data_IF_884249875278
#
_entry.id   IF_884249875278
#
_cell.length_a   1.000
_cell.length_b   1.000
_cell.length_c   1.000
_cell.angle_alpha   90.00
_cell.angle_beta   90.00
_cell.angle_gamma   90.00
#
_symmetry.space_group_name_H-M   'P 1'
#
loop_
_entity.id
_entity.type
_entity.pdbx_description
1 polymer ?
#
# COMPACT_ATOMS: atom_id res chain seq x y z
N UNK A 1 -6.15 43.99 -13.65
CA UNK A 1 -5.32 42.69 -14.02
C UNK A 1 -5.87 42.09 -12.70
N UNK A 2 -6.18 40.65 -13.58
CA UNK A 2 -6.98 39.36 -12.83
C UNK A 2 -6.07 38.49 -12.00
N UNK A 3 -6.29 38.65 -11.14
CA UNK A 3 -5.60 38.02 -10.05
C UNK A 3 -6.98 37.07 -9.99
N UNK A 4 -7.79 35.60 -9.74
CA UNK A 4 -8.23 34.40 -9.69
C UNK A 4 -7.83 33.25 -9.49
N UNK A 5 -7.22 33.25 -8.33
CA UNK A 5 -6.55 32.32 -7.60
C UNK A 5 -7.95 31.51 -7.04
N UNK A 6 -8.58 30.45 -8.13
CA UNK A 6 -10.08 29.93 -7.53
C UNK A 6 -9.01 28.46 -7.12
N UNK A 7 -9.87 28.13 -5.61
CA UNK A 7 -10.37 27.15 -5.13
C UNK A 7 -9.36 26.77 -4.74
N UNK A 8 -8.63 25.65 -3.87
CA UNK A 8 -8.83 24.78 -2.95
C UNK A 8 -10.22 24.18 -2.99
N UNK A 9 -10.03 22.99 -2.99
CA UNK A 9 -11.01 21.89 -3.20
C UNK A 9 -10.50 20.73 -1.68
N UNK A 10 -11.36 20.77 -0.36
CA UNK A 10 -11.37 20.41 0.98
C UNK A 10 -12.52 18.80 0.72
N UNK A 11 -11.71 18.00 0.82
CA UNK A 11 -12.58 16.84 0.80
C UNK A 11 -12.56 15.62 0.12
N UNK A 12 -11.68 14.86 0.65
CA UNK A 12 -10.79 13.19 0.37
C UNK A 12 -11.00 12.78 -1.19
N UNK A 13 -10.32 13.88 -1.84
CA UNK A 13 -10.20 14.25 -3.13
C UNK A 13 -9.72 12.73 -3.94
N UNK A 14 -10.59 12.16 -4.48
CA UNK A 14 -10.73 11.21 -5.74
C UNK A 14 -10.34 11.39 -6.75
N UNK A 15 -8.79 11.53 -6.90
CA UNK A 15 -8.36 12.29 -7.90
C UNK A 15 -7.72 11.16 -8.75
N UNK A 16 -9.07 11.63 -9.81
CA UNK A 16 -8.00 10.85 -11.38
C UNK A 16 -6.81 10.68 -11.58
N UNK A 17 -6.73 9.28 -12.04
CA UNK A 17 -4.87 8.90 -12.49
C UNK A 17 -4.12 9.61 -13.16
N UNK A 18 -5.19 10.36 -14.39
CA UNK A 18 -4.74 11.09 -15.45
C UNK A 18 -3.89 12.70 -14.62
N UNK A 19 -4.79 12.98 -13.41
CA UNK A 19 -4.63 14.12 -13.34
C UNK A 19 -3.04 14.06 -12.40
N UNK A 20 -3.15 12.93 -11.45
CA UNK A 20 -2.09 13.10 -10.39
C UNK A 20 -0.69 12.57 -11.20
N UNK A 21 -1.06 11.68 -12.58
CA UNK A 21 0.02 11.58 -12.89
C UNK A 21 0.52 12.72 -13.68
N UNK A 22 -0.29 13.64 -14.51
CA UNK A 22 0.35 14.99 -15.08
C UNK A 22 0.87 15.57 -13.90
N UNK A 23 0.65 16.07 -12.86
CA UNK A 23 0.78 16.28 -11.48
C UNK A 23 2.55 16.26 -11.09
N UNK A 24 3.10 14.70 -11.16
CA UNK A 24 3.59 13.98 -10.90
C UNK A 24 4.81 14.49 -11.77
N UNK A 25 4.32 14.59 -13.12
CA UNK A 25 4.78 14.65 -14.32
C UNK A 25 5.65 15.99 -14.88
N UNK A 26 4.88 17.05 -13.72
CA UNK A 26 5.06 18.87 -13.85
C UNK A 26 4.44 18.78 -15.70
N UNK A 27 3.23 18.01 -15.80
CA UNK A 27 3.31 18.01 -17.25
C UNK A 27 1.47 18.83 -17.30
N UNK A 28 1.62 20.21 -18.24
CA UNK A 28 0.64 20.43 -18.85
C UNK A 28 -0.15 20.18 -19.46
N UNK A 29 -1.84 19.78 -19.40
CA UNK A 29 -3.43 19.40 -20.36
C UNK A 29 -2.74 20.30 -21.67
N UNK A 30 -2.41 21.46 -21.48
CA UNK A 30 -1.98 21.65 -23.10
C UNK A 30 -1.07 20.72 -24.04
N UNK A 31 0.29 20.58 -23.12
CA UNK A 31 1.10 19.96 -24.04
C UNK A 31 0.94 18.06 -23.85
N UNK A 32 0.31 17.92 -22.94
CA UNK A 32 -0.29 16.19 -23.09
C UNK A 32 -1.07 16.31 -24.80
N UNK A 33 -2.05 17.19 -24.49
CA UNK A 33 -3.10 17.28 -25.59
C UNK A 33 -2.26 17.95 -27.21
N UNK A 34 -1.41 18.32 -27.37
CA UNK A 34 -0.12 18.56 -28.13
C UNK A 34 0.29 17.63 -28.61
N UNK A 35 0.33 16.58 -27.71
CA UNK A 35 1.08 14.98 -28.16
C UNK A 35 0.76 14.09 -28.51
N UNK A 36 -1.15 14.47 -27.65
CA UNK A 36 -1.60 12.88 -28.80
C UNK A 36 -2.83 13.66 -29.58
N UNK A 37 -2.13 14.94 -30.50
CA UNK A 37 -3.07 15.21 -31.89
C UNK A 37 -4.22 15.61 -31.44
N UNK A 38 -4.56 15.95 -29.99
CA UNK A 38 -6.33 16.73 -30.19
C UNK A 38 -6.19 17.93 -28.93
N UNK A 39 -7.76 18.25 -28.90
CA UNK A 39 -7.97 18.92 -28.31
C UNK A 39 -7.83 19.29 -26.82
N UNK A 40 -7.47 20.58 -26.15
CA UNK A 40 -7.04 20.31 -24.75
C UNK A 40 -8.81 20.18 -24.11
N UNK A 41 -9.87 20.89 -24.72
CA UNK A 41 -11.03 20.20 -23.92
C UNK A 41 -10.93 18.63 -23.85
N UNK A 42 -10.71 18.15 -24.88
CA UNK A 42 -10.99 16.75 -24.35
C UNK A 42 -10.04 15.74 -22.95
N UNK A 43 -8.68 16.91 -23.14
CA UNK A 43 -8.11 16.18 -21.63
C UNK A 43 -8.99 16.65 -20.80
N UNK A 44 -9.59 18.09 -20.31
CA UNK A 44 -10.10 18.14 -19.57
C UNK A 44 -11.45 17.69 -19.19
N UNK A 45 -12.06 16.74 -19.97
CA UNK A 45 -13.11 15.94 -20.15
C UNK A 45 -12.77 14.76 -19.36
N UNK A 46 -11.80 14.13 -19.64
CA UNK A 46 -11.25 13.17 -18.70
C UNK A 46 -10.78 13.34 -17.42
N UNK A 47 -10.01 14.58 -17.07
CA UNK A 47 -9.38 14.80 -15.70
C UNK A 47 -10.44 14.72 -14.84
N UNK A 48 -12.31 15.74 -15.89
CA UNK A 48 -13.35 15.48 -14.83
C UNK A 48 -14.05 14.57 -14.85
N UNK A 49 -13.84 12.98 -15.28
CA UNK A 49 -14.40 12.12 -15.39
C UNK A 49 -15.48 12.04 -16.17
N UNK A 50 -16.02 13.27 -17.23
CA UNK A 50 -16.82 13.48 -17.98
C UNK A 50 -17.24 12.18 -18.68
N UNK A 51 -15.74 11.99 -19.17
CA UNK A 51 -15.49 10.66 -20.47
C UNK A 51 -14.75 9.82 -20.32
N UNK A 52 -14.58 9.24 -20.71
CA UNK A 52 -12.81 8.24 -20.53
C UNK A 52 -12.36 8.07 -21.54
N UNK A 53 -10.92 7.87 -21.42
CA UNK A 53 -10.22 8.13 -22.35
C UNK A 53 -10.01 6.79 -22.98
N UNK A 54 -9.97 7.30 -24.41
CA UNK A 54 -10.39 6.39 -25.54
C UNK A 54 -9.30 5.71 -25.86
N UNK A 55 -9.57 4.49 -25.98
CA UNK A 55 -8.57 3.07 -25.91
C UNK A 55 -7.36 3.40 -26.45
N UNK A 56 -7.54 3.74 -27.97
CA UNK A 56 -6.46 3.98 -29.01
C UNK A 56 -5.15 5.06 -28.33
N UNK A 57 -5.73 5.74 -27.31
CA UNK A 57 -4.90 6.98 -26.56
C UNK A 57 -3.42 6.11 -25.09
N UNK A 58 -4.48 5.17 -24.71
CA UNK A 58 -3.61 4.33 -23.52
C UNK A 58 -2.71 4.05 -23.83
N UNK A 59 -1.97 3.58 -25.05
CA UNK A 59 -0.53 2.87 -25.18
C UNK A 59 0.27 3.75 -25.32
N UNK A 60 -0.10 4.70 -25.93
CA UNK A 60 0.89 6.05 -25.96
C UNK A 60 0.94 7.13 -24.58
N UNK A 61 -0.05 6.66 -23.93
CA UNK A 61 -0.14 7.09 -22.30
C UNK A 61 0.86 6.37 -21.50
N UNK A 62 0.29 5.18 -21.79
CA UNK A 62 1.45 4.13 -21.07
C UNK A 62 2.92 3.72 -21.41
N UNK A 63 3.39 4.32 -22.64
CA UNK A 63 4.91 4.63 -23.20
C UNK A 63 5.51 5.98 -22.49
N UNK A 64 4.60 7.20 -22.37
CA UNK A 64 4.70 8.71 -22.39
C UNK A 64 5.12 8.51 -20.15
N UNK A 65 4.53 8.07 -20.02
CA UNK A 65 4.56 7.78 -18.00
C UNK A 65 5.47 6.50 -17.93
N UNK A 66 5.63 5.80 -18.41
CA UNK A 66 5.59 4.06 -18.10
C UNK A 66 5.13 3.81 -16.94
N UNK A 67 3.26 3.72 -17.19
CA UNK A 67 2.64 3.58 -16.19
C UNK A 67 1.32 2.88 -16.65
N UNK A 68 1.18 1.88 -16.07
CA UNK A 68 -0.22 0.52 -16.33
C UNK A 68 -1.19 1.77 -16.78
N UNK A 69 -1.48 1.02 -17.98
CA UNK A 69 -2.84 1.96 -18.31
C UNK A 69 -3.96 2.61 -17.40
N UNK A 70 -4.36 0.74 -16.61
CA UNK A 70 -5.40 0.96 -15.61
C UNK A 70 -5.57 1.80 -14.42
N UNK A 71 -4.51 2.60 -14.48
CA UNK A 71 -4.18 4.07 -13.46
C UNK A 71 -5.21 5.07 -14.00
N UNK A 72 -5.01 5.42 -15.19
CA UNK A 72 -5.37 6.61 -15.90
C UNK A 72 -6.75 6.90 -16.24
N UNK A 73 -7.66 5.59 -15.59
CA UNK A 73 -9.06 5.99 -16.22
C UNK A 73 -9.76 5.84 -14.77
N UNK A 74 -9.09 5.22 -13.29
CA UNK A 74 -9.95 5.32 -11.83
C UNK A 74 -9.51 5.90 -11.14
N UNK A 75 -10.42 6.54 -10.16
CA UNK A 75 -9.95 7.08 -9.01
C UNK A 75 -8.72 6.39 -7.90
N UNK A 76 -8.08 7.10 -7.92
CA UNK A 76 -6.47 7.08 -7.04
C UNK A 76 -6.56 6.64 -5.61
N UNK A 77 -6.72 5.19 -5.10
CA UNK A 77 -6.10 5.10 -3.45
C UNK A 77 -4.47 5.42 -3.65
N UNK A 78 -4.93 5.41 -2.05
CA UNK A 78 -3.29 6.43 -1.99
C UNK A 78 -1.99 4.98 -2.23
N UNK A 79 -2.55 3.90 -1.95
CA UNK A 79 -2.01 2.62 -2.49
C UNK A 79 -1.30 2.91 -3.93
N UNK A 80 -2.58 3.30 -4.69
CA UNK A 80 -1.97 3.66 -6.31
C UNK A 80 -0.76 4.71 -6.53
N UNK A 81 -1.31 5.86 -5.67
CA UNK A 81 -0.44 6.13 -5.92
C UNK A 81 0.80 6.52 -5.51
N UNK A 82 1.41 5.30 -4.13
CA UNK A 82 2.52 5.54 -4.62
C UNK A 82 3.06 4.64 -5.29
N UNK A 83 2.30 3.57 -5.69
CA UNK A 83 2.86 2.18 -6.97
C UNK A 83 3.01 3.36 -8.30
N UNK A 84 2.46 4.42 -8.55
CA UNK A 84 2.48 5.23 -9.63
C UNK A 84 3.91 5.94 -9.41
N UNK A 85 4.07 6.73 -7.95
CA UNK A 85 5.42 7.22 -7.57
C UNK A 85 6.54 6.18 -7.90
N UNK A 86 6.77 5.07 -7.35
CA UNK A 86 7.25 4.23 -7.37
C UNK A 86 7.55 3.52 -9.06
N UNK A 87 6.80 3.44 -9.63
CA UNK A 87 7.50 3.07 -11.57
C UNK A 87 7.93 4.33 -12.07
N UNK A 88 7.48 5.56 -11.52
CA UNK A 88 8.06 7.17 -11.93
C UNK A 88 9.50 6.85 -11.74
N UNK A 89 9.96 6.54 -10.43
CA UNK A 89 11.03 6.76 -10.08
C UNK A 89 12.27 5.42 -10.39
N UNK A 90 11.45 4.16 -10.54
CA UNK A 90 12.12 2.88 -11.39
C UNK A 90 12.29 3.54 -12.78
N UNK A 91 11.22 4.13 -13.66
CA UNK A 91 11.76 4.30 -14.60
C UNK A 91 13.02 5.37 -15.22
N UNK A 92 13.17 6.51 -13.79
CA UNK A 92 13.95 7.44 -13.80
C UNK A 92 15.54 6.98 -13.60
N UNK A 93 15.53 6.40 -12.49
CA UNK A 93 16.53 5.84 -11.47
C UNK A 93 17.11 4.84 -12.04
N UNK A 94 16.78 3.84 -12.63
CA UNK A 94 16.97 2.35 -13.22
C UNK A 94 17.78 1.74 -12.05
N UNK A 95 17.04 1.05 -10.97
CA UNK A 95 17.59 0.76 -10.09
C UNK A 95 17.88 -0.76 -10.30
N UNK A 96 19.33 -0.95 -9.44
CA UNK A 96 19.51 -2.69 -9.29
C UNK A 96 19.10 -3.08 -8.32
N UNK A 97 18.28 -4.66 -8.26
CA UNK A 97 18.20 -5.11 -6.90
C UNK A 97 19.32 -5.35 -6.16
N UNK A 98 20.08 -4.90 -5.20
CA UNK A 98 21.02 -5.47 -4.08
C UNK A 98 20.64 -7.16 -3.71
N UNK A 99 19.58 -7.26 -3.17
CA UNK A 99 19.18 -8.61 -2.53
C UNK A 99 17.58 -9.00 -2.40
N UNK A 100 16.90 -9.93 -1.94
CA UNK A 100 15.69 -10.12 -1.93
C UNK A 100 15.49 -10.50 -0.35
N UNK A 101 14.21 -9.69 0.56
CA UNK A 101 13.86 -10.09 1.97
C UNK A 101 12.81 -11.08 1.45
N UNK A 102 12.58 -11.73 2.52
CA UNK A 102 11.47 -12.97 2.58
C UNK A 102 10.27 -12.34 3.87
N UNK A 103 9.30 -11.54 3.38
CA UNK A 103 8.23 -11.01 3.71
C UNK A 103 6.62 -11.72 4.14
N UNK A 104 6.50 -11.72 5.09
CA UNK A 104 4.73 -12.28 5.32
C UNK A 104 3.83 -11.60 3.96
N UNK A 105 3.26 -12.55 3.63
CA UNK A 105 2.26 -11.93 2.50
C UNK A 105 1.46 -11.44 3.20
N UNK A 106 0.49 -10.00 1.95
CA UNK A 106 -0.52 -9.46 2.75
C UNK A 106 -1.47 -10.52 3.49
N UNK A 107 -2.27 -11.44 3.44
CA UNK A 107 -2.87 -12.52 3.60
C UNK A 107 -2.03 -13.25 4.92
N UNK A 108 -0.99 -13.06 5.71
CA UNK A 108 0.00 -14.15 6.48
C UNK A 108 -0.14 -15.27 6.13
N UNK A 109 -0.42 -15.87 4.92
CA UNK A 109 -0.50 -17.49 4.66
C UNK A 109 0.93 -17.98 4.17
N UNK A 110 1.85 -16.60 3.87
CA UNK A 110 3.31 -17.63 2.62
C UNK A 110 3.96 -16.69 3.25
N UNK A 111 5.22 -16.76 2.75
CA UNK A 111 6.62 -15.77 2.40
C UNK A 111 6.65 -15.62 1.15
N UNK A 112 6.83 -14.55 0.76
CA UNK A 112 7.15 -13.35 -0.28
C UNK A 112 8.53 -13.31 -0.52
N UNK A 113 8.89 -13.41 -1.78
CA UNK A 113 10.47 -12.93 -2.05
C UNK A 113 10.63 -11.59 -2.25
N UNK A 114 10.80 -10.24 -1.74
CA UNK A 114 10.44 -8.77 -2.05
C UNK A 114 11.98 -8.21 -2.57
N UNK A 115 12.25 -7.60 -3.59
CA UNK A 115 13.39 -6.97 -3.57
C UNK A 115 13.85 -5.66 -3.20
N UNK A 116 15.02 -5.82 -2.47
CA UNK A 116 15.43 -4.32 -2.17
C UNK A 116 16.70 -3.76 -3.23
N UNK A 117 16.01 -2.46 -3.18
CA UNK A 117 16.80 -1.94 -4.44
C UNK A 117 18.06 -1.10 -3.65
N UNK A 118 19.17 -1.27 -4.77
CA UNK A 118 20.31 -0.04 -4.17
C UNK A 118 19.94 1.42 -3.86
N UNK A 119 18.46 2.01 -4.28
CA UNK A 119 17.89 3.40 -4.10
C UNK A 119 17.07 3.21 -3.25
N UNK A 120 17.53 4.22 -1.88
CA UNK A 120 16.74 4.60 -1.14
C UNK A 120 15.26 4.62 -1.18
N UNK A 121 15.35 5.70 -1.77
CA UNK A 121 14.04 6.58 -2.36
C UNK A 121 13.09 5.44 -3.04
N UNK A 122 13.12 4.09 -3.55
CA UNK A 122 12.54 3.31 -3.65
C UNK A 122 12.11 2.25 -2.92
N UNK A 123 12.68 2.05 -2.05
CA UNK A 123 12.39 1.06 -0.59
C UNK A 123 11.45 2.00 0.54
N UNK A 124 11.92 3.08 0.01
CA UNK A 124 10.81 3.65 1.16
C UNK A 124 9.37 3.78 0.77
N UNK A 125 9.20 4.14 -1.23
CA UNK A 125 7.94 3.89 -0.89
C UNK A 125 7.53 2.23 -0.82
N UNK A 126 8.25 1.23 -1.22
CA UNK A 126 7.86 0.19 -1.26
C UNK A 126 7.30 0.12 0.61
N UNK A 127 8.11 0.47 1.15
CA UNK A 127 7.96 0.00 3.22
C UNK A 127 6.43 1.21 3.24
N UNK A 128 6.13 2.11 2.60
CA UNK A 128 4.85 3.04 2.42
C UNK A 128 3.91 2.47 2.04
N UNK A 129 4.08 1.69 0.90
CA UNK A 129 2.75 0.45 0.43
C UNK A 129 2.22 -0.26 1.29
N UNK A 130 3.42 -1.21 1.27
CA UNK A 130 3.25 -1.79 3.17
C UNK A 130 2.10 -1.22 4.03
N UNK A 131 2.93 -0.20 4.65
CA UNK A 131 2.14 0.55 6.22
C UNK A 131 0.62 0.37 5.53
N UNK A 132 0.84 1.30 4.07
CA UNK A 132 -0.61 1.67 3.64
C UNK A 132 -1.61 0.27 3.72
N UNK A 133 -1.13 -0.73 3.38
CA UNK A 133 -2.14 -2.18 2.84
C UNK A 133 -2.20 -2.77 4.54
N UNK A 134 -1.61 -2.29 5.31
CA UNK A 134 -1.80 -2.69 6.93
C UNK A 134 -2.37 -1.76 7.74
N UNK A 135 -2.77 -0.51 7.21
CA UNK A 135 -3.26 0.55 7.46
C UNK A 135 -5.00 0.27 7.40
N UNK A 136 -5.23 0.04 5.83
CA UNK A 136 -6.39 -0.34 5.45
C UNK A 136 -7.20 -1.77 5.85
N UNK A 137 -5.87 -2.98 5.96
CA UNK A 137 -6.79 -3.95 6.47
C UNK A 137 -6.84 -3.57 7.94
N UNK A 138 -6.37 -3.13 9.06
CA UNK A 138 -6.51 -2.93 10.27
C UNK A 138 -7.74 -1.87 10.73
N UNK A 139 -8.02 -1.01 9.69
CA UNK A 139 -9.06 -0.35 9.75
C UNK A 139 -10.69 -1.29 9.30
N UNK A 140 -10.14 -2.01 8.07
CA UNK A 140 -11.42 -3.19 7.81
C UNK A 140 -12.05 -4.02 9.10
N UNK A 141 -10.53 -4.34 9.75
CA UNK A 141 -11.04 -5.28 10.94
C UNK A 141 -11.75 -4.61 11.88
N UNK A 142 -12.07 -3.30 12.44
CA UNK A 142 -12.54 -2.31 13.48
C UNK A 142 -13.82 -2.02 12.55
N UNK A 143 -14.29 -1.95 11.31
CA UNK A 143 -15.68 -2.01 10.58
C UNK A 143 -16.38 -3.12 10.73
N UNK A 144 -16.04 -4.36 11.19
CA UNK A 144 -16.75 -5.48 10.69
C UNK A 144 -17.51 -5.61 11.82
N UNK A 145 -17.67 -5.17 12.82
CA UNK A 145 -19.04 -4.89 13.65
C UNK A 145 -19.07 -3.84 14.08
N UNK A 146 -20.72 -2.98 13.83
CA UNK A 146 -21.10 -2.04 14.52
C UNK A 146 -21.34 -2.18 16.01
N UNK A 147 -20.68 -3.06 17.02
CA UNK A 147 -21.02 -3.53 17.98
C UNK A 147 -19.59 -4.59 18.22
N UNK A 148 -18.52 -4.09 18.45
CA UNK A 148 -17.18 -4.96 18.55
C UNK A 148 -17.21 -5.50 20.02
N UNK A 149 -17.76 -6.41 20.54
CA UNK A 149 -17.56 -6.70 22.13
C UNK A 149 -16.39 -6.86 22.71
N UNK A 150 -15.37 -6.25 21.95
CA UNK A 150 -13.75 -6.46 22.20
C UNK A 150 -12.89 -5.11 22.44
N UNK A 151 -13.76 -4.46 22.30
CA UNK A 151 -13.27 -3.07 22.04
C UNK A 151 -11.89 -2.72 22.93
N UNK A 152 -11.72 -3.03 24.09
CA UNK A 152 -10.52 -3.54 24.94
C UNK A 152 -9.58 -3.91 24.26
N UNK A 153 -9.73 -5.01 24.00
CA UNK A 153 -8.97 -5.96 23.52
C UNK A 153 -8.35 -4.65 22.19
N UNK A 154 -8.35 -4.45 21.54
CA UNK A 154 -7.89 -3.43 20.70
C UNK A 154 -6.58 -2.50 21.29
N UNK A 155 -8.08 -1.59 22.33
CA UNK A 155 -7.08 -0.40 22.94
C UNK A 155 -5.48 -0.91 23.56
N UNK A 156 -5.81 -2.43 24.42
CA UNK A 156 -4.67 -3.00 24.45
C UNK A 156 -3.85 -3.70 23.97
N UNK A 157 -4.12 -4.26 22.50
CA UNK A 157 -3.41 -4.55 21.68
C UNK A 157 -2.07 -3.46 21.07
N UNK A 158 -3.36 -2.02 21.27
CA UNK A 158 -2.22 -0.81 20.72
C UNK A 158 -1.23 -0.23 21.39
N UNK A 159 -1.93 -0.46 23.13
CA UNK A 159 -0.68 -0.30 24.10
C UNK A 159 0.58 -0.84 23.86
N UNK A 160 0.05 -2.44 24.17
CA UNK A 160 0.99 -3.13 23.41
C UNK A 160 2.02 -2.58 22.53
N UNK A 161 1.89 -2.01 21.37
CA UNK A 161 2.02 -1.94 20.09
C UNK A 161 2.99 -0.83 20.64
N UNK A 162 2.85 0.22 21.05
CA UNK A 162 2.92 1.25 21.22
C UNK A 162 4.54 1.66 22.48
N UNK A 163 4.19 0.77 23.54
CA UNK A 163 5.06 0.72 24.80
C UNK A 163 5.77 -0.27 24.70
N UNK A 164 5.45 -1.62 23.84
CA UNK A 164 6.34 -2.81 24.14
C UNK A 164 6.83 -3.32 22.72
N UNK A 165 6.20 -3.01 21.83
CA UNK A 165 6.59 -2.95 20.24
C UNK A 165 7.80 -3.94 19.88
N UNK A 166 8.89 -3.40 20.76
CA UNK A 166 10.36 -3.87 20.49
C UNK A 166 10.86 -4.90 21.60
N UNK A 167 9.90 -5.55 22.55
CA UNK A 167 10.06 -6.63 23.28
C UNK A 167 9.98 -8.08 22.60
N UNK A 168 10.58 -8.78 22.56
CA UNK A 168 11.00 -9.84 21.84
C UNK A 168 9.78 -11.01 22.21
N UNK A 169 9.69 -10.81 23.93
CA UNK A 169 8.83 -11.60 24.55
C UNK A 169 7.11 -11.43 23.78
N UNK A 170 6.68 -10.15 23.24
CA UNK A 170 5.34 -9.60 22.91
C UNK A 170 5.59 -10.61 21.37
N UNK A 171 6.70 -9.87 20.06
CA UNK A 171 6.66 -10.86 19.55
C UNK A 171 6.39 -12.31 19.36
N UNK A 172 7.54 -12.87 19.78
CA UNK A 172 6.82 -14.48 20.26
C UNK A 172 6.00 -14.80 20.89
N UNK A 173 5.34 -13.98 21.70
CA UNK A 173 4.27 -14.23 21.38
C UNK A 173 2.53 -14.17 20.67
N UNK A 174 3.04 -13.30 20.15
CA UNK A 174 2.30 -13.15 18.82
C UNK A 174 2.15 -13.87 18.14
N UNK A 175 3.56 -14.31 17.88
CA UNK A 175 3.44 -15.39 16.40
C UNK A 175 3.08 -16.69 16.88
N UNK A 176 3.48 -17.30 18.19
CA UNK A 176 2.96 -18.67 19.18
C UNK A 176 1.51 -18.47 18.93
N UNK A 177 0.42 -17.22 19.31
CA UNK A 177 -0.79 -17.60 19.63
C UNK A 177 -1.34 -17.42 18.06
N UNK A 178 -0.50 -17.12 16.89
CA UNK A 178 -0.94 -16.86 15.61
C UNK A 178 -0.58 -18.94 14.92
N UNK A 179 0.16 -19.41 15.44
CA UNK A 179 0.16 -20.74 15.17
C UNK A 179 -0.74 -21.36 16.22
N UNK A 180 -0.74 -21.31 17.58
CA UNK A 180 -2.00 -22.14 18.01
C UNK A 180 -3.36 -21.64 17.57
N UNK A 181 -3.79 -20.71 17.04
CA UNK A 181 -5.04 -20.61 16.65
C UNK A 181 -5.23 -21.25 15.02
N UNK A 182 -4.30 -21.35 14.63
CA UNK A 182 -4.05 -22.23 12.93
C UNK A 182 -4.28 -20.67 12.50
N UNK A 183 -3.85 -18.92 12.42
CA UNK A 183 -4.13 -18.43 11.71
C UNK A 183 -2.91 -18.09 11.04
N UNK A 184 -1.57 -18.17 11.58
CA UNK A 184 0.10 -18.18 10.54
C UNK A 184 0.34 -20.20 10.10
N UNK A 185 0.64 -20.44 9.12
CA UNK A 185 1.48 -21.47 9.00
C UNK A 185 2.17 -21.86 9.71
N UNK A 186 2.30 -23.05 9.92
CA UNK A 186 3.64 -23.57 11.07
C UNK A 186 5.20 -23.68 10.42
N UNK A 187 5.13 -23.68 8.55
CA UNK A 187 6.51 -23.42 8.24
C UNK A 187 6.70 -21.81 8.23
N UNK A 188 5.91 -20.55 8.88
CA UNK A 188 6.83 -19.78 9.13
C UNK A 188 7.06 -19.56 10.65
N UNK A 189 8.17 -19.56 10.83
CA UNK A 189 8.92 -19.39 12.06
C UNK A 189 9.99 -18.43 12.23
N UNK A 190 9.89 -17.80 13.25
CA UNK A 190 11.69 -16.74 13.41
C UNK A 190 12.49 -17.94 14.08
N UNK A 191 12.46 -18.95 13.95
CA UNK A 191 13.76 -20.15 14.24
C UNK A 191 13.66 -20.92 15.14
N UNK A 192 14.80 -21.67 15.91
CA UNK A 192 14.49 -22.90 16.52
C UNK A 192 14.13 -21.98 18.08
N UNK A 193 14.49 -20.72 18.07
CA UNK A 193 14.07 -20.04 19.85
C UNK A 193 12.27 -19.88 19.71
N UNK A 194 12.05 -19.73 18.67
CA UNK A 194 10.47 -19.35 18.76
C UNK A 194 9.65 -21.11 18.45
N UNK A 195 9.82 -21.90 18.18
CA UNK A 195 9.63 -23.46 18.45
C UNK A 195 9.88 -24.07 19.76
N UNK A 196 11.01 -23.58 20.42
CA UNK A 196 11.24 -23.89 21.54
C UNK A 196 10.06 -23.14 23.07
N UNK A 197 9.77 -21.59 22.54
CA UNK A 197 9.02 -20.60 23.29
C UNK A 197 7.55 -21.06 22.91
N UNK A 198 7.32 -21.72 22.02
CA UNK A 198 5.98 -22.22 21.52
C UNK A 198 5.64 -23.30 22.00
N UNK A 199 6.68 -24.47 22.65
CA UNK A 199 6.04 -25.48 22.65
C UNK A 199 6.12 -25.53 24.49
N UNK A 200 6.88 -24.56 24.97
CA UNK A 200 6.66 -24.21 26.48
C UNK A 200 4.65 -22.92 26.82
N UNK A 201 4.91 -22.39 25.65
CA UNK A 201 3.55 -21.18 25.65
C UNK A 201 2.23 -22.41 25.38
N UNK A 202 2.32 -23.28 24.69
CA UNK A 202 1.04 -24.26 24.16
C UNK A 202 0.71 -25.28 25.13
N UNK A 203 2.13 -25.80 26.09
CA UNK A 203 1.38 -26.94 27.66
C UNK A 203 0.75 -25.79 28.67
N UNK A 204 0.95 -24.94 28.35
CA UNK A 204 0.67 -23.91 29.76
C UNK A 204 -1.12 -23.69 28.79
N UNK A 205 -1.08 -23.36 27.42
CA UNK A 205 -2.59 -22.99 26.94
C UNK A 205 -3.60 -24.39 27.26
N UNK A 206 -2.70 -25.29 26.87
CA UNK A 206 -4.01 -26.68 26.47
C UNK A 206 -4.38 -26.86 28.41
N UNK A 207 -3.67 -26.06 28.97
CA UNK A 207 -3.77 -26.34 30.59
C UNK A 207 -5.04 -25.80 30.95
N UNK A 208 -5.28 -24.86 30.04
CA UNK A 208 -6.14 -23.39 30.53
C UNK A 208 -7.36 -22.95 29.76
N UNK A 209 -7.79 -23.60 28.41
CA UNK A 209 -8.07 -23.91 27.50
C UNK A 209 -9.58 -24.31 27.42
N UNK A 210 -10.21 -24.33 28.21
CA UNK A 210 -11.58 -25.47 28.60
C UNK A 210 -12.65 -24.50 28.54
#
# INVERSE_FOLDING_TARGET
MTETIGNARTGGDELIGLEYVLGLYNMQQLELADRLGIKKQNINLWLKGKQNIPKKYLPTLEQLFHINRDYFSKELTEIDKLEIQKEKLKAELKPIIERHEQVLSRSAQKLESVPVYDREEINRIERSIEKEQLIERFKASLEQVDKHPYMDTYRIMMALLEKAGSEIILQKTIQGLAHYLNVLPGDITTGPEQEEFEAALFEVLDDYNF
#
